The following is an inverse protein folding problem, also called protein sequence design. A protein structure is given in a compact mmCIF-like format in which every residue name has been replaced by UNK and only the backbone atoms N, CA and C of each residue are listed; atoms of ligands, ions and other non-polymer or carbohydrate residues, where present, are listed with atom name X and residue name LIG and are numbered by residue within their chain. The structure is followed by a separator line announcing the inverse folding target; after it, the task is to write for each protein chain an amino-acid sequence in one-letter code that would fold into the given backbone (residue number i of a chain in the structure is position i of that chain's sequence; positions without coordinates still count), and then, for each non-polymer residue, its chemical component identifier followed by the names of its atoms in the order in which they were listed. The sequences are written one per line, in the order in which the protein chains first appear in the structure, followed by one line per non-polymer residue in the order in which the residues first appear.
data_IF_008304876339
#
_entry.id   IF_008304876339
#
_cell.length_a   1.000
_cell.length_b   1.000
_cell.length_c   1.000
_cell.angle_alpha   90.00
_cell.angle_beta   90.00
_cell.angle_gamma   90.00
#
_symmetry.space_group_name_H-M   'P 1'
#
loop_
_entity.id
_entity.type
_entity.pdbx_description
1 polymer ?
#
# COMPACT_ATOMS: atom_id res chain seq x y z
N UNK A 1 7.44 22.78 -5.31
CA UNK A 1 6.05 22.38 -4.38
C UNK A 1 4.75 21.57 -4.61
N UNK A 2 5.42 20.73 -5.41
CA UNK A 2 4.30 19.83 -6.15
C UNK A 2 3.71 18.64 -5.51
N UNK A 3 4.52 17.77 -4.86
CA UNK A 3 3.68 16.64 -4.08
C UNK A 3 2.71 16.81 -3.36
N UNK A 4 2.95 17.63 -1.93
CA UNK A 4 1.68 17.71 -0.79
C UNK A 4 0.84 18.53 -1.56
N UNK A 5 0.66 19.56 -2.42
CA UNK A 5 -0.25 20.08 -2.96
C UNK A 5 -1.44 18.87 -3.20
N UNK A 6 -0.52 17.95 -4.52
CA UNK A 6 -1.23 16.73 -5.21
C UNK A 6 -1.96 15.59 -3.96
N UNK A 7 -1.30 15.29 -2.80
CA UNK A 7 -1.88 14.16 -1.73
C UNK A 7 -3.12 15.42 -1.24
N UNK A 8 -3.07 16.58 -1.00
CA UNK A 8 -4.47 17.36 -0.19
C UNK A 8 -5.29 17.48 -1.62
N UNK A 9 -5.26 17.46 -2.68
CA UNK A 9 -6.14 17.36 -3.61
C UNK A 9 -7.10 16.53 -3.89
N UNK A 10 -5.92 15.50 -3.79
CA UNK A 10 -6.73 14.25 -3.92
C UNK A 10 -7.38 13.55 -2.77
N UNK A 11 -6.54 13.94 -1.72
CA UNK A 11 -8.04 13.44 -0.27
C UNK A 11 -9.30 14.64 -0.51
N UNK A 12 -9.20 15.54 -0.44
CA UNK A 12 -10.35 16.55 -0.73
C UNK A 12 -11.15 16.49 -1.66
N UNK A 13 -11.09 15.46 -3.26
CA UNK A 13 -11.60 15.16 -3.93
C UNK A 13 -12.53 13.72 -3.47
N UNK A 14 -11.61 13.26 -2.69
CA UNK A 14 -12.60 11.82 -2.11
C UNK A 14 -13.59 12.21 -1.00
N UNK A 15 -13.94 13.18 -0.84
CA UNK A 15 -14.30 13.99 0.81
C UNK A 15 -16.07 13.76 0.73
N UNK A 16 -16.39 13.79 -0.78
CA UNK A 16 -17.54 13.62 -0.87
C UNK A 16 -18.09 12.39 -1.47
N UNK A 17 -17.18 11.39 -1.71
CA UNK A 17 -16.96 9.58 -1.89
C UNK A 17 -17.24 9.07 -0.72
N UNK A 18 -16.77 9.67 0.73
CA UNK A 18 -16.18 9.08 1.67
C UNK A 18 -17.71 9.43 2.69
N UNK A 19 -18.17 10.67 2.51
CA UNK A 19 -19.93 9.94 2.62
C UNK A 19 -21.01 9.54 1.94
N UNK A 20 -20.74 9.04 0.58
CA UNK A 20 -21.25 8.42 -0.14
C UNK A 20 -21.27 6.69 0.52
N UNK A 21 -20.08 6.88 0.62
CA UNK A 21 -19.82 5.23 0.96
C UNK A 21 -20.07 4.97 2.24
N UNK A 22 -19.69 5.92 3.39
CA UNK A 22 -20.06 5.02 4.85
C UNK A 22 -21.54 5.49 5.29
N UNK A 23 -22.06 7.06 4.69
CA UNK A 23 -23.46 7.21 4.98
C UNK A 23 -24.89 6.31 4.86
N UNK A 24 -24.15 6.24 2.85
CA UNK A 24 -25.55 5.40 1.97
C UNK A 24 -25.06 4.34 1.85
N UNK A 25 -23.33 3.70 1.92
CA UNK A 25 -23.12 2.26 1.57
C UNK A 25 -23.57 2.17 -0.34
N UNK A 26 -23.24 3.21 -0.55
CA UNK A 26 -22.86 3.49 -1.84
C UNK A 26 -21.79 2.31 -2.70
N UNK A 27 -21.74 1.53 -3.05
CA UNK A 27 -20.92 0.37 -3.59
C UNK A 27 -19.53 1.19 -4.50
N UNK A 28 -20.17 2.32 -5.76
CA UNK A 28 -20.05 2.82 -6.29
C UNK A 28 -18.60 3.98 -5.91
N UNK A 29 -19.15 4.45 -5.13
CA UNK A 29 -18.60 5.57 -4.07
C UNK A 29 -17.22 4.82 -3.59
N UNK A 30 -17.43 3.65 -2.77
CA UNK A 30 -16.25 2.47 -2.14
C UNK A 30 -15.42 2.10 -3.27
N UNK A 31 -15.74 2.01 -3.95
CA UNK A 31 -15.00 2.02 -5.47
C UNK A 31 -13.51 3.02 -5.65
N UNK A 32 -14.35 4.12 -5.67
CA UNK A 32 -13.48 5.25 -6.27
C UNK A 32 -12.84 5.67 -5.12
N UNK A 33 -13.42 5.68 -3.26
CA UNK A 33 -12.49 5.23 -2.59
C UNK A 33 -11.18 4.92 -2.04
N UNK A 34 -11.84 3.33 -2.71
CA UNK A 34 -10.51 2.39 -2.37
C UNK A 34 -9.18 3.15 -4.05
N UNK A 35 -10.03 2.98 -4.90
CA UNK A 35 -8.61 3.45 -5.59
C UNK A 35 -8.06 4.82 -5.52
N UNK A 36 -8.85 5.96 -5.44
CA UNK A 36 -8.12 6.95 -4.83
C UNK A 36 -6.98 6.59 -3.49
N UNK A 37 -6.97 5.67 -2.82
CA UNK A 37 -5.97 5.23 -1.54
C UNK A 37 -5.36 4.84 -1.96
N UNK A 38 -5.32 3.93 -2.99
CA UNK A 38 -4.40 3.20 -3.94
C UNK A 38 -3.58 4.18 -4.60
N UNK A 39 -3.74 5.14 -4.89
CA UNK A 39 -3.13 6.20 -5.53
C UNK A 39 -2.17 7.06 -4.66
N UNK A 40 -3.04 7.57 -3.21
CA UNK A 40 -2.36 7.98 -2.10
C UNK A 40 -1.32 7.05 -1.55
N UNK A 41 -1.37 5.64 -1.35
CA UNK A 41 -0.16 5.51 -1.06
C UNK A 41 0.80 5.09 -2.15
N UNK A 42 0.53 5.34 -3.36
CA UNK A 42 1.64 4.93 -4.25
C UNK A 42 2.51 6.48 -4.39
N UNK A 43 1.61 7.64 -4.24
CA UNK A 43 2.36 8.87 -4.09
C UNK A 43 3.48 9.15 -2.98
N UNK A 44 2.65 8.39 -1.70
CA UNK A 44 3.19 8.79 -0.65
C UNK A 44 4.57 7.85 -0.68
N UNK A 45 4.63 6.32 -1.06
CA UNK A 45 5.86 6.25 -0.90
C UNK A 45 6.46 6.81 -2.16
N UNK A 46 6.46 6.90 -3.15
CA UNK A 46 7.15 7.60 -4.12
C UNK A 46 8.23 9.04 -3.17
N UNK A 47 7.09 10.15 -2.92
CA UNK A 47 7.59 10.91 -1.81
C UNK A 47 9.19 10.57 -1.10
N UNK A 48 8.71 9.70 -0.46
CA UNK A 48 9.47 9.15 0.96
C UNK A 48 10.73 8.74 0.09
N UNK A 49 10.99 7.82 -0.61
CA UNK A 49 11.58 7.28 -1.71
C UNK A 49 12.92 8.41 -2.19
N UNK A 50 11.91 9.51 -2.76
CA UNK A 50 12.99 11.07 -2.70
C UNK A 50 13.52 11.39 -1.97
N UNK A 51 12.91 11.87 -1.23
CA UNK A 51 13.09 12.23 0.36
C UNK A 51 14.21 11.53 0.72
N UNK A 52 14.16 10.30 0.58
CA UNK A 52 15.57 9.49 1.13
C UNK A 52 16.66 9.13 0.40
N UNK A 53 16.28 9.67 -1.29
CA UNK A 53 17.53 9.58 -1.54
C UNK A 53 18.08 10.22 -2.08
N UNK A 54 17.26 12.03 -1.84
CA UNK A 54 18.44 13.28 -1.58
C UNK A 54 19.09 13.11 -0.36
N UNK A 55 18.48 12.68 0.70
CA UNK A 55 19.02 12.86 2.22
C UNK A 55 20.80 11.58 1.71
N UNK A 56 20.53 10.59 0.51
CA UNK A 56 21.76 9.62 0.71
C UNK A 56 22.55 10.59 -0.83
N UNK A 57 21.80 11.12 -1.29
CA UNK A 57 22.88 11.73 -2.47
C UNK A 57 23.64 13.55 -2.01
N UNK A 58 23.49 13.13 -0.59
CA UNK A 58 24.16 14.47 0.26
C UNK A 58 25.78 13.67 0.57
N UNK A 59 26.72 13.86 0.56
CA UNK A 59 27.87 13.35 0.67
C UNK A 59 27.93 12.74 2.42
N UNK A 60 27.94 11.62 2.33
CA UNK A 60 28.19 10.55 3.89
C UNK A 60 27.87 11.24 5.13
N UNK A 61 27.11 10.64 5.50
CA UNK A 61 27.28 9.88 7.36
C UNK A 61 25.68 8.96 7.15
N UNK A 62 26.40 7.79 7.04
CA UNK A 62 25.49 6.66 8.03
C UNK A 62 24.68 5.63 7.04
N UNK A 63 25.62 3.84 6.97
CA UNK A 63 24.91 3.24 6.50
C UNK A 63 24.13 2.76 8.08
N UNK A 64 23.06 2.70 7.90
CA UNK A 64 22.51 0.94 8.30
C UNK A 64 21.46 0.75 8.31
N UNK A 65 20.46 -0.41 8.17
CA UNK A 65 19.36 -1.23 8.14
C UNK A 65 17.90 -0.62 7.04
N UNK A 66 17.91 -1.32 5.95
CA UNK A 66 17.90 -2.72 5.81
C UNK A 66 17.52 -3.20 4.57
N UNK A 67 18.65 -3.57 3.58
CA UNK A 67 17.89 -5.21 2.43
C UNK A 67 17.67 -6.16 3.43
N UNK A 68 16.32 -6.67 3.50
CA UNK A 68 16.33 -8.20 3.42
C UNK A 68 15.77 -8.49 2.55
N UNK A 69 16.18 -8.79 0.80
CA UNK A 69 16.10 -9.30 0.33
C UNK A 69 16.31 -11.07 0.12
N UNK A 70 15.67 -11.84 0.52
CA UNK A 70 15.93 -13.48 -0.59
C UNK A 70 15.50 -14.38 0.49
N UNK A 71 14.46 -14.88 -0.11
CA UNK A 71 14.06 -16.58 -0.02
C UNK A 71 12.51 -16.91 -0.30
N UNK A 72 12.46 -16.67 -2.05
CA UNK A 72 11.35 -17.70 -2.59
C UNK A 72 12.47 -18.52 -3.49
N UNK A 73 12.53 -20.09 -3.97
CA UNK A 73 11.49 -20.95 -4.00
C UNK A 73 11.11 -22.22 -3.73
N UNK A 74 9.55 -22.99 -4.29
CA UNK A 74 9.70 -23.88 -4.93
C UNK A 74 9.55 -24.99 -3.82
N UNK A 75 8.41 -25.58 -3.83
CA UNK A 75 7.95 -27.05 -3.93
C UNK A 75 8.14 -27.96 -2.54
N UNK A 76 6.66 -28.30 -2.16
CA UNK A 76 6.66 -29.89 -1.68
C UNK A 76 5.56 -30.25 -1.54
N UNK A 77 5.06 -31.28 -2.99
CA UNK A 77 3.42 -31.87 -3.12
C UNK A 77 3.24 -32.91 -2.02
N UNK A 78 1.95 -33.57 -1.98
CA UNK A 78 1.83 -34.43 -1.68
C UNK A 78 1.47 -35.08 -0.52
N UNK A 79 0.05 -34.99 -0.04
CA UNK A 79 -0.88 -36.38 0.28
C UNK A 79 -0.65 -37.17 1.40
N UNK A 80 -1.94 -36.83 2.35
CA UNK A 80 -2.55 -37.77 3.37
C UNK A 80 -3.19 -36.94 4.20
N UNK A 81 -4.87 -37.59 5.06
CA UNK A 81 -5.66 -38.15 4.57
C UNK A 81 -6.58 -37.60 5.68
N UNK A 82 -7.90 -38.01 5.01
CA UNK A 82 -8.96 -38.22 5.88
C UNK A 82 -8.80 -39.24 6.82
N UNK A 83 -9.45 -38.65 8.29
CA UNK A 83 -9.75 -40.20 8.94
C UNK A 83 -11.14 -40.08 8.93
N UNK A 84 -11.90 -41.25 8.06
CA UNK A 84 -13.05 -41.76 8.80
C UNK A 84 -12.82 -42.74 9.74
N UNK A 85 -13.55 -42.79 11.02
CA UNK A 85 -13.62 -43.66 12.19
C UNK A 85 -15.15 -43.20 12.95
N UNK A 86 -16.33 -43.98 12.43
CA UNK A 86 -17.16 -44.67 13.65
C UNK A 86 -17.22 -44.42 14.95
N UNK A 87 -18.72 -43.70 15.21
CA UNK A 87 -19.19 -44.22 15.86
C UNK A 87 -20.50 -44.07 15.01
#
# INVERSE_FOLDING_TARGET
MSNFSKLKDLVMSLEGDFEKFYDKQNSAAGTRVRKGMQELKNMAQEIRTEVQNQKNEAPAAGAAAGAAKKAAPAAGAAKKAAPAKKK
#
